data_IF_369018963836
#
_entry.id   IF_369018963836
#
_cell.length_a   1.000
_cell.length_b   1.000
_cell.length_c   1.000
_cell.angle_alpha   90.00
_cell.angle_beta   90.00
_cell.angle_gamma   90.00
#
_symmetry.space_group_name_H-M   'P 1'
#
loop_
_entity.id
_entity.type
_entity.pdbx_description
1 polymer ?
#
# COMPACT_ATOMS: atom_id res chain seq x y z
N UNK A 1 2.44 -11.75 10.21
CA UNK A 1 1.47 -10.85 10.64
C UNK A 1 2.17 -9.65 9.33
N UNK A 2 0.65 -9.65 8.48
CA UNK A 2 0.82 -8.99 7.36
C UNK A 2 0.14 -7.25 7.53
N UNK A 3 0.13 -6.78 9.16
CA UNK A 3 -0.30 -5.51 9.49
C UNK A 3 0.37 -4.36 8.94
N UNK A 4 2.32 -4.06 9.00
CA UNK A 4 2.90 -3.49 8.57
C UNK A 4 2.62 -3.27 7.18
N UNK A 5 2.38 -4.09 6.15
CA UNK A 5 2.31 -4.11 5.11
C UNK A 5 0.71 -3.46 4.34
N UNK A 6 -0.31 -3.96 5.05
CA UNK A 6 -1.95 -3.23 5.26
C UNK A 6 -1.62 -1.58 5.77
N UNK A 7 -0.82 -1.59 6.89
CA UNK A 7 -0.51 -0.24 6.80
C UNK A 7 -0.09 0.89 5.66
N UNK A 8 1.13 0.00 4.77
CA UNK A 8 1.97 0.97 4.11
C UNK A 8 0.70 1.24 2.97
N UNK A 9 -0.58 0.05 2.63
CA UNK A 9 -1.64 0.09 1.40
C UNK A 9 -2.72 1.16 1.86
N UNK A 10 -2.94 1.58 2.70
CA UNK A 10 -4.08 2.73 3.38
C UNK A 10 -3.56 3.72 3.27
N UNK A 11 -2.05 4.25 3.63
CA UNK A 11 -1.12 5.02 4.00
C UNK A 11 -0.86 5.62 2.02
N UNK A 12 -1.03 4.82 1.39
CA UNK A 12 -0.52 5.08 0.13
C UNK A 12 -2.00 5.30 -0.36
N UNK A 13 -3.44 4.65 -0.56
CA UNK A 13 -4.08 5.14 -0.86
C UNK A 13 -4.28 6.75 -0.38
N UNK A 14 -4.47 6.67 1.03
CA UNK A 14 -4.52 8.12 1.25
C UNK A 14 -3.89 9.07 0.87
N UNK A 15 -2.47 9.32 0.45
CA UNK A 15 -1.74 10.01 -0.12
C UNK A 15 -2.32 10.07 -1.77
N UNK A 16 -2.59 9.31 -2.42
CA UNK A 16 -3.13 8.91 -3.52
C UNK A 16 -4.24 9.84 -4.23
N UNK A 17 -5.28 9.74 -3.17
CA UNK A 17 -6.53 10.12 -3.11
C UNK A 17 -6.25 12.21 -2.75
N UNK A 18 -5.97 11.99 -1.94
CA UNK A 18 -5.04 13.82 -1.65
C UNK A 18 -4.57 14.53 -2.48
N UNK A 19 -3.45 13.92 -3.20
CA UNK A 19 -2.78 14.36 -4.54
C UNK A 19 -3.46 14.06 -5.31
N UNK A 20 -3.84 13.50 -5.77
CA UNK A 20 -4.96 13.42 -6.87
C UNK A 20 -6.25 14.82 -6.64
N UNK A 21 -6.77 14.67 -5.43
CA UNK A 21 -7.44 16.08 -5.45
C UNK A 21 -6.76 17.52 -5.46
N UNK A 22 -5.41 17.54 -4.89
CA UNK A 22 -4.23 18.90 -5.15
C UNK A 22 -4.38 19.10 -6.63
N UNK A 23 -4.44 17.56 -7.46
CA UNK A 23 -3.79 17.96 -8.79
C UNK A 23 -5.36 18.81 -9.31
N UNK A 24 -6.71 18.38 -9.07
CA UNK A 24 -7.75 18.82 -9.81
C UNK A 24 -7.79 20.58 -9.23
N UNK A 25 -7.58 20.75 -7.98
CA UNK A 25 -7.48 22.09 -7.21
C UNK A 25 -6.41 23.02 -8.26
N UNK A 26 -5.20 22.36 -8.53
CA UNK A 26 -4.11 23.06 -9.17
C UNK A 26 -4.75 23.25 -10.85
N UNK A 27 -5.09 22.43 -11.61
CA UNK A 27 -5.88 22.68 -12.70
C UNK A 27 -7.10 23.68 -13.10
N UNK A 28 -7.69 23.56 -12.18
CA UNK A 28 -8.69 24.83 -11.82
C UNK A 28 -8.41 26.26 -11.71
N UNK A 29 -7.26 26.34 -10.83
CA UNK A 29 -6.68 27.77 -10.53
C UNK A 29 -5.75 28.12 -11.62
N UNK A 30 -5.22 27.41 -12.17
CA UNK A 30 -4.22 27.42 -13.69
C UNK A 30 -5.50 27.88 -14.54
N UNK A 31 -7.11 27.31 -14.75
CA UNK A 31 -7.43 27.73 -15.59
C UNK A 31 -8.52 28.75 -15.33
N UNK A 32 -8.79 29.01 -14.27
CA UNK A 32 -9.88 30.20 -13.79
C UNK A 32 -9.25 30.83 -12.93
N UNK A 33 -8.15 30.71 -12.41
CA UNK A 33 -7.62 31.88 -11.38
C UNK A 33 -7.01 33.23 -11.85
N UNK A 34 -6.41 34.23 -11.19
CA UNK A 34 -5.22 35.49 -11.52
C UNK A 34 -4.26 34.92 -12.25
N UNK A 35 -3.90 35.79 -13.60
CA UNK A 35 -2.74 35.57 -14.17
C UNK A 35 -1.32 35.36 -12.68
N UNK A 36 -1.10 34.16 -13.07
CA UNK A 36 0.20 33.36 -12.53
C UNK A 36 0.19 33.26 -10.68
N UNK A 37 -0.88 32.45 -10.09
CA UNK A 37 -0.64 31.96 -8.67
C UNK A 37 0.78 30.95 -8.46
N UNK A 38 0.43 29.84 -9.14
CA UNK A 38 1.71 29.08 -9.04
C UNK A 38 2.73 29.12 -9.54
N UNK A 39 3.83 29.48 -9.44
CA UNK A 39 5.44 29.50 -10.14
C UNK A 39 5.43 28.15 -9.32
N UNK A 40 5.39 26.84 -10.65
CA UNK A 40 6.39 25.56 -11.21
C UNK A 40 6.30 24.60 -10.27
N UNK A 41 6.59 25.18 -8.68
CA UNK A 41 7.39 24.16 -8.00
C UNK A 41 5.53 23.14 -7.17
N UNK A 42 4.78 24.18 -7.54
CA UNK A 42 3.47 23.56 -6.67
C UNK A 42 2.75 21.92 -7.73
N UNK A 43 3.01 22.11 -8.56
CA UNK A 43 2.87 21.19 -10.11
C UNK A 43 4.01 20.07 -9.83
N UNK A 44 5.13 20.10 -9.71
CA UNK A 44 5.85 19.30 -9.39
C UNK A 44 5.84 18.34 -8.21
N UNK A 45 5.70 19.15 -6.78
CA UNK A 45 5.29 18.75 -6.17
C UNK A 45 4.37 17.90 -5.66
N UNK A 46 3.03 17.95 -6.24
CA UNK A 46 1.62 17.47 -6.20
C UNK A 46 1.98 16.06 -7.30
N UNK A 47 2.54 15.88 -8.37
CA UNK A 47 3.04 14.57 -8.96
C UNK A 47 4.23 13.90 -8.04
N UNK A 48 4.75 13.89 -7.97
CA UNK A 48 5.86 13.41 -7.09
C UNK A 48 4.89 13.05 -5.88
N UNK A 49 4.07 13.34 -4.81
CA UNK A 49 3.43 13.03 -3.77
C UNK A 49 2.59 11.89 -4.39
N UNK A 50 1.84 11.98 -6.12
CA UNK A 50 1.10 11.32 -6.22
C UNK A 50 1.52 10.11 -6.82
N UNK A 51 2.75 9.85 -7.54
CA UNK A 51 3.54 9.28 -7.91
C UNK A 51 4.05 8.09 -6.62
N UNK A 52 4.25 8.72 -5.85
CA UNK A 52 4.97 8.33 -4.21
C UNK A 52 3.75 7.92 -3.99
N UNK A 53 2.44 8.09 -3.57
CA UNK A 53 1.12 7.74 -3.33
C UNK A 53 0.91 5.74 -4.50
N UNK A 54 0.92 6.20 -5.19
CA UNK A 54 0.77 4.75 -6.24
C UNK A 54 2.19 3.88 -5.92
N UNK A 55 3.24 4.56 -5.45
CA UNK A 55 4.58 3.69 -4.98
C UNK A 55 3.90 2.85 -4.08
N UNK A 56 3.69 3.36 -3.01
CA UNK A 56 3.53 2.93 -1.92
C UNK A 56 2.22 1.65 -1.24
N UNK A 57 1.23 2.52 -2.42
CA UNK A 57 -0.27 1.43 -3.25
C UNK A 57 0.38 0.00 -3.40
N UNK A 58 1.81 -0.10 -4.77
CA UNK A 58 2.00 -1.27 -4.90
C UNK A 58 2.75 -1.80 -4.27
N UNK A 59 3.60 -1.34 -3.46
CA UNK A 59 4.42 -1.83 -2.57
C UNK A 59 3.57 -2.96 -1.34
N UNK A 60 2.50 -2.11 -1.08
CA UNK A 60 1.62 -2.88 -0.18
C UNK A 60 0.97 -3.91 -0.70
N UNK A 61 0.67 -3.94 -1.66
CA UNK A 61 -0.28 -5.05 -2.77
C UNK A 61 0.88 -5.86 -2.77
N UNK A 62 1.92 -5.71 -3.36
CA UNK A 62 3.35 -6.76 -3.33
C UNK A 62 3.56 -7.72 -2.56
N UNK A 63 3.75 -6.76 -1.00
CA UNK A 63 4.19 -7.12 0.13
C UNK A 63 2.47 -7.90 0.66
N UNK A 64 1.66 -7.80 0.24
CA UNK A 64 0.95 -8.82 0.82
C UNK A 64 0.49 -9.85 0.29
N UNK A 65 1.00 -10.28 -1.05
CA UNK A 65 1.17 -11.17 -1.86
C UNK A 65 2.85 -12.27 -1.26
N UNK A 66 3.81 -11.40 -0.72
CA UNK A 66 4.98 -11.79 -0.67
C UNK A 66 5.40 -12.20 0.91
N UNK A 67 3.92 -12.03 2.10
CA UNK A 67 3.75 -12.38 2.77
C UNK A 67 3.00 -14.07 2.66
N UNK A 68 2.11 -13.85 1.72
CA UNK A 68 1.26 -15.15 1.72
C UNK A 68 2.46 -16.16 0.65
N UNK A 69 3.09 -15.86 0.08
CA UNK A 69 4.29 -16.54 -0.20
C UNK A 69 4.92 -16.90 0.87
N UNK A 70 5.85 -16.26 1.16
CA UNK A 70 6.25 -17.05 2.85
C UNK A 70 5.42 -17.47 3.62
N UNK A 71 4.66 -17.65 4.09
CA UNK A 71 4.10 -18.46 4.57
C UNK A 71 3.79 -20.23 4.08
N UNK A 72 3.37 -20.06 2.93
CA UNK A 72 3.13 -21.11 1.67
C UNK A 72 4.98 -21.75 1.77
N UNK A 73 6.08 -21.32 1.38
CA UNK A 73 7.41 -21.74 1.56
C UNK A 73 7.74 -22.30 2.71
N UNK A 74 6.85 -21.55 4.18
CA UNK A 74 7.65 -21.62 5.08
C UNK A 74 7.47 -23.32 5.85
N UNK A 75 6.79 -23.83 5.37
CA UNK A 75 5.93 -25.45 5.34
C UNK A 75 5.70 -25.83 6.97
N UNK A 76 4.98 -24.70 7.53
CA UNK A 76 5.26 -24.75 9.12
C UNK A 76 3.98 -25.90 9.04
N UNK A 77 3.98 -26.93 10.16
CA UNK A 77 2.80 -27.61 10.08
C UNK A 77 1.77 -26.95 11.33
N UNK A 78 0.38 -27.04 10.68
CA UNK A 78 -0.30 -26.37 10.90
C UNK A 78 -1.01 -26.83 13.04
N UNK A 79 -0.18 -27.67 13.15
CA UNK A 79 -0.34 -27.89 14.51
C UNK A 79 1.11 -29.16 14.95
N UNK A 80 1.25 -29.13 16.08
CA UNK A 80 2.06 -29.90 16.22
C UNK A 80 1.63 -31.16 17.58
N UNK A 81 1.65 -32.26 17.34
CA UNK A 81 0.50 -33.09 18.43
C UNK A 81 1.77 -33.82 19.99
N UNK A 82 1.26 -33.40 20.48
CA UNK A 82 2.09 -33.77 22.18
C UNK A 82 1.74 -35.19 22.33
N UNK A 83 0.24 -35.48 22.66
CA UNK A 83 -0.23 -37.00 22.80
C UNK A 83 -1.48 -37.65 22.01
N UNK A 84 -1.45 -38.74 21.88
CA UNK A 84 -2.73 -39.16 21.13
C UNK A 84 -2.68 -40.37 22.43
N UNK A 85 -4.62 -40.34 22.38
CA UNK A 85 -4.81 -41.33 23.21
C UNK A 85 -6.03 -42.34 21.95
N UNK A 86 -5.86 -43.84 22.07
CA UNK A 86 -6.91 -44.61 20.72
C UNK A 86 -6.81 -44.17 19.63
N UNK A 87 -5.76 -43.53 19.28
CA UNK A 87 -5.37 -43.60 17.72
C UNK A 87 -4.01 -43.37 17.43
N UNK A 88 -3.60 -44.23 16.53
CA UNK A 88 -2.47 -44.67 16.27
C UNK A 88 -1.85 -43.47 15.23
N UNK A 89 -0.68 -43.21 15.75
CA UNK A 89 -0.04 -41.98 14.72
C UNK A 89 -0.10 -42.10 13.24
N UNK A 90 -0.71 -41.44 12.38
CA UNK A 90 -0.69 -41.55 10.91
C UNK A 90 1.03 -40.90 10.84
N UNK A 91 2.30 -41.77 10.17
CA UNK A 91 3.72 -41.48 9.72
C UNK A 91 3.78 -40.81 8.91
#
# INVERSE_FOLDING_TARGET
SYLPLQIATYLGFIIAVTSGLAILTVILVRLFGPENPLIGQATTLVSVLFLGGVQLLSLGIIGEYLGRIYDEVKKRPLYLVDKTWGIEQAE
#
